data_IF_769338025766
#
_entry.id   IF_769338025766
#
_cell.length_a   1.000
_cell.length_b   1.000
_cell.length_c   1.000
_cell.angle_alpha   90.00
_cell.angle_beta   90.00
_cell.angle_gamma   90.00
#
_symmetry.space_group_name_H-M   'P 1'
#
loop_
_entity.id
_entity.type
_entity.pdbx_description
1 polymer ?
#
# COMPACT_ATOMS: atom_id res chain seq x y z
N UNK A 1 5.11 -9.51 -10.62
CA UNK A 1 5.04 -8.31 -10.04
C UNK A 1 3.58 -8.23 -9.28
N UNK A 2 4.05 -7.26 -8.20
CA UNK A 2 3.06 -7.50 -7.12
C UNK A 2 1.66 -6.54 -7.82
N UNK A 3 0.91 -6.47 -7.13
CA UNK A 3 -0.93 -6.00 -7.69
C UNK A 3 -0.31 -4.34 -6.55
N UNK A 4 -0.66 -3.66 -7.23
CA UNK A 4 -0.72 -2.44 -6.25
C UNK A 4 -1.91 -2.31 -5.97
N UNK A 5 -2.56 -1.69 -5.25
CA UNK A 5 -4.00 -1.31 -4.50
C UNK A 5 -3.40 -0.08 -3.80
N UNK A 6 -4.24 1.47 -3.71
CA UNK A 6 -4.33 2.56 -3.30
C UNK A 6 -5.70 2.88 -2.32
N UNK A 7 -5.22 3.06 -1.17
CA UNK A 7 -6.01 3.78 -0.31
C UNK A 7 -6.95 4.86 -1.14
N UNK A 8 -8.53 5.49 -0.67
CA UNK A 8 -8.97 6.82 -1.27
C UNK A 8 -7.71 8.12 -1.11
N UNK A 9 -7.63 8.07 0.23
CA UNK A 9 -6.47 9.08 0.94
C UNK A 9 -5.52 8.74 0.08
N UNK A 10 -4.53 7.91 -0.40
CA UNK A 10 -3.32 7.83 -1.58
C UNK A 10 -3.68 8.14 -2.79
N UNK A 11 -5.11 7.59 -3.52
CA UNK A 11 -5.47 8.03 -4.55
C UNK A 11 -5.52 9.68 -4.99
N UNK A 12 -6.26 10.19 -3.28
CA UNK A 12 -6.60 11.83 -3.76
C UNK A 12 -5.36 12.36 -3.42
N UNK A 13 -4.06 11.73 -2.79
CA UNK A 13 -2.47 12.21 -2.56
C UNK A 13 -2.18 12.15 -3.91
N UNK A 14 -1.64 11.86 -4.73
CA UNK A 14 -1.71 11.19 -6.29
C UNK A 14 -2.26 12.01 -7.35
N UNK A 15 -3.49 12.25 -7.13
CA UNK A 15 -4.26 13.31 -8.23
C UNK A 15 -3.83 14.54 -7.68
N UNK A 16 -3.56 15.05 -6.51
CA UNK A 16 -2.86 16.28 -6.46
C UNK A 16 -1.27 16.79 -6.88
N UNK A 17 -0.24 15.36 -7.11
CA UNK A 17 0.88 15.74 -7.62
C UNK A 17 1.22 15.84 -8.92
N UNK A 18 2.60 17.20 -9.18
CA UNK A 18 2.68 17.51 -10.09
C UNK A 18 3.31 16.68 -10.80
N UNK A 19 3.99 16.58 -12.12
CA UNK A 19 4.87 15.69 -13.07
C UNK A 19 5.93 15.33 -12.81
N UNK A 20 7.12 15.78 -11.91
CA UNK A 20 7.63 15.56 -11.42
C UNK A 20 7.74 14.85 -10.07
N UNK A 21 7.01 15.05 -9.68
CA UNK A 21 6.47 14.41 -8.17
C UNK A 21 5.76 12.71 -8.26
N UNK A 22 5.40 12.88 -9.62
CA UNK A 22 4.78 11.80 -10.48
C UNK A 22 5.46 10.71 -10.45
N UNK A 23 6.59 11.37 -11.65
CA UNK A 23 8.00 10.66 -11.72
C UNK A 23 8.58 10.10 -11.14
N UNK A 24 8.76 10.85 -9.44
CA UNK A 24 9.62 9.61 -8.70
C UNK A 24 8.70 9.16 -8.19
N UNK A 25 7.13 9.14 -7.62
CA UNK A 25 6.17 8.09 -6.92
C UNK A 25 6.15 7.05 -8.06
N UNK A 26 5.75 7.22 -8.76
CA UNK A 26 5.87 6.09 -10.18
C UNK A 26 6.97 5.57 -10.17
N UNK A 27 8.52 5.26 -10.05
CA UNK A 27 9.62 5.19 -10.07
C UNK A 27 9.63 4.23 -8.36
N UNK A 28 9.12 4.76 -7.34
CA UNK A 28 9.04 4.02 -6.48
C UNK A 28 8.15 3.14 -6.59
N UNK A 29 6.80 3.10 -6.71
CA UNK A 29 6.10 2.59 -7.13
C UNK A 29 6.13 0.85 -8.09
N UNK A 30 6.48 1.06 -8.99
CA UNK A 30 7.39 0.30 -10.33
C UNK A 30 8.61 -0.81 -9.21
N UNK A 31 9.07 0.07 -8.43
CA UNK A 31 10.60 -0.24 -7.62
C UNK A 31 9.80 -1.44 -6.66
N UNK A 32 8.66 -1.01 -5.95
CA UNK A 32 7.94 -1.44 -4.94
C UNK A 32 7.08 -2.64 -5.68
N UNK A 33 6.73 -2.73 -6.69
CA UNK A 33 6.07 -3.78 -7.12
C UNK A 33 6.72 -4.98 -7.97
N UNK A 34 8.13 -4.80 -8.21
CA UNK A 34 9.13 -5.36 -8.78
C UNK A 34 9.69 -6.23 -7.37
N UNK A 35 9.22 -5.92 -6.38
CA UNK A 35 10.02 -6.36 -5.01
C UNK A 35 11.68 -5.35 -4.74
N UNK A 36 12.09 -4.50 -5.60
CA UNK A 36 13.27 -3.79 -5.91
C UNK A 36 13.59 -2.82 -4.63
N UNK A 37 13.44 -3.89 -2.95
CA UNK A 37 13.50 -2.82 -2.25
C UNK A 37 14.61 -2.21 -1.54
N UNK A 38 15.84 -2.62 -2.18
CA UNK A 38 17.07 -2.19 -1.92
C UNK A 38 17.57 -0.56 -2.90
N UNK A 39 18.33 0.10 -2.41
CA UNK A 39 18.76 0.81 -3.20
C UNK A 39 17.45 2.27 -3.52
N UNK A 40 17.26 3.63 -3.24
CA UNK A 40 16.79 4.61 -3.91
C UNK A 40 15.43 4.43 -2.76
N UNK A 41 14.62 3.42 -2.58
CA UNK A 41 13.30 3.22 -2.43
C UNK A 41 13.56 2.58 -0.77
N UNK A 42 14.74 2.04 -0.53
CA UNK A 42 14.80 1.22 0.84
C UNK A 42 13.11 1.12 2.04
N UNK A 43 13.26 -0.07 1.68
CA UNK A 43 11.57 -0.53 2.55
C UNK A 43 12.47 -0.68 4.46
N UNK A 44 11.35 -0.66 5.17
CA UNK A 44 11.68 -0.79 6.76
C UNK A 44 10.13 -0.92 6.78
N UNK A 45 10.42 -1.63 8.22
CA UNK A 45 9.22 -2.08 8.97
C UNK A 45 8.88 -1.05 9.64
N UNK A 46 7.55 -0.56 10.28
CA UNK A 46 7.43 0.36 11.64
C UNK A 46 6.85 -0.52 12.20
N UNK A 47 8.10 -1.10 13.66
CA UNK A 47 8.32 -1.44 14.60
C UNK A 47 7.55 -1.14 15.96
N UNK A 48 6.95 0.28 15.31
CA UNK A 48 6.79 1.24 16.76
C UNK A 48 5.10 1.49 16.95
N UNK A 49 4.28 0.61 15.98
CA UNK A 49 2.71 1.05 15.72
C UNK A 49 1.98 0.17 16.44
N UNK A 50 1.96 -1.46 16.04
CA UNK A 50 1.32 -2.49 16.76
C UNK A 50 1.92 -3.85 16.22
N UNK A 51 1.70 -4.68 17.58
CA UNK A 51 1.60 -5.93 17.58
C UNK A 51 0.80 -7.10 16.52
N UNK A 52 -0.68 -6.43 15.90
CA UNK A 52 -1.68 -7.37 15.33
C UNK A 52 -1.41 -6.99 14.04
N UNK A 53 -0.62 -5.73 13.05
CA UNK A 53 -0.70 -5.05 11.93
C UNK A 53 0.85 -4.43 11.73
N UNK A 54 1.20 -4.91 10.34
CA UNK A 54 2.32 -4.44 10.34
C UNK A 54 2.04 -3.33 9.06
N UNK A 55 2.88 -2.23 9.53
CA UNK A 55 3.09 -1.20 8.80
C UNK A 55 4.34 -1.19 7.64
N UNK A 56 4.77 -1.09 6.72
CA UNK A 56 5.93 -0.74 6.07
C UNK A 56 5.97 0.74 5.59
N UNK A 57 7.28 1.53 5.85
CA UNK A 57 7.63 2.41 5.16
C UNK A 57 8.73 1.89 3.82
N UNK A 58 8.14 2.76 2.34
CA UNK A 58 9.12 2.68 1.62
C UNK A 58 9.73 4.37 1.34
N UNK A 59 10.67 4.21 0.70
CA UNK A 59 11.25 5.75 0.53
C UNK A 59 10.84 6.46 -0.56
N UNK A 60 10.35 7.12 -0.71
CA UNK A 60 9.75 7.91 -2.41
C UNK A 60 11.05 8.96 -2.68
N UNK A 61 11.23 9.66 -1.62
CA UNK A 61 12.53 10.46 -2.42
C UNK A 61 13.52 10.77 -0.82
N UNK A 62 14.28 11.91 -0.61
CA UNK A 62 15.01 12.05 0.75
C UNK A 62 13.70 12.20 1.94
N UNK A 63 13.05 13.17 2.09
CA UNK A 63 11.75 13.77 2.53
C UNK A 63 10.86 12.77 2.68
N UNK A 64 10.37 12.26 2.03
CA UNK A 64 9.03 11.67 1.78
C UNK A 64 8.99 9.68 1.57
N UNK A 65 8.08 9.80 2.52
CA UNK A 65 8.04 7.90 2.67
C UNK A 65 6.02 7.94 2.23
N UNK A 66 6.42 6.24 1.54
CA UNK A 66 4.92 5.62 1.08
C UNK A 66 4.48 4.35 2.64
N UNK A 67 3.66 4.54 3.12
CA UNK A 67 2.86 3.81 4.09
C UNK A 67 2.25 2.98 3.52
N UNK A 68 2.58 1.13 3.89
CA UNK A 68 1.77 0.30 2.83
C UNK A 68 1.67 -0.73 3.97
N UNK A 69 0.98 -1.75 3.47
CA UNK A 69 0.83 -3.34 4.30
C UNK A 69 0.73 -4.20 2.69
N UNK A 70 1.04 -5.21 3.31
CA UNK A 70 1.15 -6.63 2.44
C UNK A 70 0.64 -7.72 3.01
N UNK A 71 -0.15 -8.04 1.66
CA UNK A 71 -1.31 -9.80 1.79
C UNK A 71 -0.82 -10.21 1.35
N UNK A 72 -0.57 -11.87 1.62
CA UNK A 72 -0.89 -12.83 0.46
C UNK A 72 -2.47 -13.23 -0.15
N UNK A 73 -2.71 -12.66 -1.30
CA UNK A 73 -4.07 -13.14 -1.86
C UNK A 73 -4.43 -14.73 -1.42
N UNK A 74 -3.42 -15.97 -1.11
CA UNK A 74 -3.60 -16.77 -1.39
C UNK A 74 -3.02 -17.12 0.25
N UNK A 75 -3.70 -17.46 1.39
CA UNK A 75 -3.55 -17.88 2.84
C UNK A 75 -2.94 -18.72 2.61
N UNK A 76 -1.96 -19.20 1.83
CA UNK A 76 -0.69 -20.44 1.95
C UNK A 76 0.41 -20.02 2.27
N UNK A 77 0.60 -18.61 1.95
CA UNK A 77 1.71 -17.74 1.69
C UNK A 77 2.66 -18.29 0.76
N UNK A 78 2.67 -19.27 -0.11
CA UNK A 78 3.84 -20.24 -0.83
C UNK A 78 3.95 -19.40 -2.10
N UNK A 79 2.50 -18.56 -2.25
CA UNK A 79 2.76 -18.01 -3.84
C UNK A 79 2.61 -16.24 -3.34
N UNK A 80 4.16 -16.20 -3.29
CA UNK A 80 4.59 -15.22 -2.68
C UNK A 80 3.97 -13.99 -4.00
N UNK A 81 4.37 -14.39 -5.13
CA UNK A 81 4.00 -13.63 -6.58
C UNK A 81 2.55 -13.17 -6.99
N UNK A 82 1.77 -13.53 -5.91
CA UNK A 82 0.19 -13.61 -5.94
C UNK A 82 -0.38 -12.42 -4.58
N UNK A 83 1.25 -11.83 -3.66
CA UNK A 83 0.67 -10.62 -2.95
C UNK A 83 0.30 -9.55 -3.62
N UNK A 84 -0.31 -9.11 -2.78
CA UNK A 84 -1.05 -7.70 -2.81
C UNK A 84 -0.12 -6.69 -2.08
N UNK A 85 0.27 -5.32 -2.64
CA UNK A 85 0.46 -4.36 -1.55
C UNK A 85 -0.49 -3.41 -1.37
N UNK A 86 -1.23 -2.67 -0.19
CA UNK A 86 -1.88 -2.39 -0.22
C UNK A 86 -1.18 -0.45 0.48
N UNK A 87 -1.21 0.24 -0.21
CA UNK A 87 -0.50 1.71 -0.20
C UNK A 87 -1.46 2.77 0.66
N UNK A 88 -1.63 3.11 1.49
CA UNK A 88 -2.04 3.89 2.68
C UNK A 88 -1.82 5.20 2.20
N UNK A 89 -0.83 5.64 2.13
CA UNK A 89 -0.07 7.29 1.81
C UNK A 89 0.67 6.71 0.86
N UNK A 90 1.12 7.91 0.50
CA UNK A 90 1.63 8.16 -0.54
C UNK A 90 3.69 9.44 -0.43
N UNK A 91 2.91 10.58 -0.05
CA UNK A 91 3.94 11.33 0.39
C UNK A 91 3.81 11.92 1.68
N UNK A 92 4.13 11.05 2.16
CA UNK A 92 4.11 11.09 4.15
C UNK A 92 5.49 11.83 4.02
N UNK A 93 6.00 12.67 5.05
CA UNK A 93 7.00 13.51 5.19
C UNK A 93 7.45 12.64 6.86
N UNK A 94 8.98 12.65 6.57
CA UNK A 94 9.70 11.88 7.85
C UNK A 94 9.25 11.94 8.54
N UNK A 95 9.25 12.88 9.31
CA UNK A 95 8.71 13.42 10.91
C UNK A 95 7.06 12.81 11.07
N UNK A 96 6.37 12.78 9.70
CA UNK A 96 4.93 12.67 10.55
C UNK A 96 4.57 10.99 9.86
N UNK A 97 5.80 10.18 9.96
CA UNK A 97 5.46 8.92 9.59
C UNK A 97 4.16 8.14 10.51
N UNK A 98 5.39 8.23 11.96
CA UNK A 98 4.32 7.86 12.33
C UNK A 98 2.87 8.29 13.49
N UNK A 99 2.64 9.35 13.02
CA UNK A 99 1.35 10.09 13.28
C UNK A 99 0.69 9.18 12.10
N UNK A 100 0.80 9.33 10.91
CA UNK A 100 -0.15 8.50 10.35
C UNK A 100 0.30 7.28 9.80
N UNK A 101 0.51 6.07 10.74
CA UNK A 101 0.78 5.18 11.10
C UNK A 101 -0.56 4.91 12.09
N UNK A 102 -0.46 5.88 12.94
CA UNK A 102 -1.37 5.37 14.52
C UNK A 102 -3.14 5.79 13.51
N UNK A 103 -3.03 6.71 12.55
CA UNK A 103 -4.04 6.86 12.09
C UNK A 103 -4.85 5.72 10.78
N UNK A 104 -3.86 5.54 10.58
CA UNK A 104 -3.86 3.84 9.92
C UNK A 104 -4.44 2.64 10.58
N UNK A 105 -3.98 2.77 11.70
CA UNK A 105 -4.55 1.96 13.05
C UNK A 105 -5.53 2.13 13.85
N UNK A 106 -6.11 3.28 13.72
CA UNK A 106 -7.09 3.92 14.58
C UNK A 106 -6.91 3.25 15.45
N UNK A 107 -8.09 2.66 16.28
CA UNK A 107 -8.69 2.37 17.71
C UNK A 107 -7.42 0.92 18.06
N UNK A 108 -7.14 0.41 16.97
CA UNK A 108 -6.15 -0.85 17.00
C UNK A 108 -4.29 -0.26 17.43
N UNK A 109 -4.08 1.05 18.19
CA UNK A 109 -3.35 1.25 18.09
C UNK A 109 -2.74 1.55 19.52
N UNK A 110 -1.99 1.01 20.14
CA UNK A 110 -1.91 0.72 21.74
C UNK A 110 0.06 1.10 22.29
N UNK A 111 -0.04 2.22 22.81
CA UNK A 111 1.51 2.45 23.37
C UNK A 111 1.77 1.81 23.93
N UNK A 112 1.18 0.61 24.82
CA UNK A 112 1.78 -0.35 25.14
C UNK A 112 2.84 -1.23 24.88
N UNK A 113 2.28 -1.13 23.38
CA UNK A 113 2.53 -1.83 22.51
C UNK A 113 4.14 -1.51 21.34
N UNK A 114 4.18 -0.42 21.84
CA UNK A 114 5.09 0.58 21.44
C UNK A 114 6.53 0.39 21.26
N UNK A 115 7.18 -0.43 20.17
CA UNK A 115 8.34 -0.91 20.50
C UNK A 115 9.92 -0.01 20.08
N UNK A 116 10.67 0.41 20.68
CA UNK A 116 11.56 1.20 20.11
C UNK A 116 12.63 0.80 19.30
N UNK A 117 13.02 1.33 17.81
CA UNK A 117 13.41 0.63 16.43
C UNK A 117 14.02 -0.11 16.02
N UNK A 118 14.65 -0.72 16.10
CA UNK A 118 16.32 -1.50 15.75
C UNK A 118 15.72 -1.57 14.04
N UNK A 119 16.71 -0.81 13.06
CA UNK A 119 16.91 -0.81 11.68
C UNK A 119 17.14 -1.80 10.87
N UNK A 120 16.34 -2.53 10.63
CA UNK A 120 16.00 -3.80 10.60
C UNK A 120 15.94 -3.43 9.04
N UNK A 121 16.90 -3.77 8.19
CA UNK A 121 16.75 -3.72 6.30
C UNK A 121 16.17 -5.26 5.87
N UNK A 122 15.19 -5.17 5.51
CA UNK A 122 14.04 -6.89 5.56
C UNK A 122 13.87 -6.84 4.15
N UNK A 123 14.12 -7.82 3.16
CA UNK A 123 14.04 -8.41 2.06
C UNK A 123 12.72 -8.92 2.13
N UNK A 124 11.85 -9.20 0.61
CA UNK A 124 10.29 -9.52 0.67
C UNK A 124 10.54 -11.08 1.49
N UNK A 125 11.28 -11.87 1.22
CA UNK A 125 10.82 -13.05 1.45
C UNK A 125 11.41 -12.65 2.94
N UNK A 126 11.75 -11.88 3.87
CA UNK A 126 11.25 -11.74 5.09
C UNK A 126 10.23 -10.98 5.66
N UNK A 127 9.65 -10.29 4.19
CA UNK A 127 9.06 -9.57 4.90
C UNK A 127 7.27 -10.80 5.20
N UNK A 128 7.24 -11.47 4.09
CA UNK A 128 6.25 -12.12 4.29
C UNK A 128 6.40 -13.31 5.33
N UNK A 129 7.77 -14.03 5.72
CA UNK A 129 7.78 -14.67 7.11
C UNK A 129 7.22 -14.41 7.70
N UNK A 130 7.48 -13.07 8.44
CA UNK A 130 7.26 -12.32 9.54
C UNK A 130 5.98 -11.86 9.31
N UNK A 131 5.12 -11.27 8.22
CA UNK A 131 3.86 -11.34 8.35
C UNK A 131 2.89 -12.53 9.24
N UNK A 132 3.60 -13.81 8.52
CA UNK A 132 2.52 -15.53 9.45
C UNK A 132 3.01 -14.88 10.90
N UNK A 133 3.89 -14.02 11.22
CA UNK A 133 4.26 -13.92 12.86
C UNK A 133 3.32 -13.16 13.81
N UNK A 134 2.34 -12.97 12.95
CA UNK A 134 1.26 -11.64 13.64
C UNK A 134 -0.03 -12.91 13.92
N UNK A 135 -0.93 -13.17 15.17
CA UNK A 135 -1.48 -13.99 15.35
C UNK A 135 -3.22 -13.43 15.06
N UNK A 136 -3.03 -11.99 14.79
CA UNK A 136 -4.35 -11.44 14.46
C UNK A 136 -4.30 -11.14 12.97
N UNK A 137 -4.16 -11.73 12.02
CA UNK A 137 -4.17 -12.16 10.86
C UNK A 137 -5.68 -11.11 10.22
N UNK A 138 -6.70 -11.55 10.54
CA UNK A 138 -8.48 -11.62 10.79
C UNK A 138 -8.36 -10.08 10.30
N UNK A 139 -7.67 -9.00 10.97
CA UNK A 139 -7.85 -7.86 11.43
C UNK A 139 -7.74 -7.25 10.10
N UNK A 140 -6.62 -7.59 9.41
CA UNK A 140 -6.06 -6.94 8.21
C UNK A 140 -7.07 -7.69 7.00
N UNK A 141 -7.80 -8.79 6.97
CA UNK A 141 -8.64 -9.21 6.20
C UNK A 141 -10.02 -7.87 6.62
N UNK A 142 -10.41 -7.40 7.68
CA UNK A 142 -11.28 -6.61 7.94
C UNK A 142 -11.14 -5.61 7.77
N UNK A 143 -9.97 -4.61 8.15
CA UNK A 143 -9.83 -3.42 7.63
C UNK A 143 -9.35 -3.44 6.27
N UNK A 144 -9.28 -4.03 5.58
CA UNK A 144 -9.00 -3.98 4.00
C UNK A 144 -10.12 -4.21 3.48
N UNK A 145 -11.27 -4.93 4.25
CA UNK A 145 -12.62 -5.33 3.54
C UNK A 145 -13.56 -4.45 3.84
N UNK A 146 -13.06 -3.32 5.11
CA UNK A 146 -13.63 -2.00 5.21
C UNK A 146 -13.03 -1.10 4.35
N UNK A 147 -12.66 -0.88 4.42
CA UNK A 147 -11.29 0.27 3.50
C UNK A 147 -11.88 0.32 1.69
N UNK A 148 -12.07 1.22 1.12
CA UNK A 148 -12.18 1.27 -0.09
C UNK A 148 -11.04 1.23 -0.40
N UNK A 149 -10.20 0.12 -1.42
CA UNK A 149 -8.97 0.07 -2.30
C UNK A 149 -9.22 -0.16 -3.91
N UNK A 150 -8.59 0.68 -4.25
CA UNK A 150 -8.07 1.03 -5.92
C UNK A 150 -7.23 0.53 -6.83
N UNK A 151 -7.30 -0.45 -7.52
CA UNK A 151 -5.95 -1.48 -7.99
C UNK A 151 -5.74 -0.02 -8.88
N UNK A 152 -4.22 -0.27 -9.06
CA UNK A 152 -3.41 1.20 -9.52
C UNK A 152 -2.92 0.65 -11.13
N UNK A 153 -3.21 0.40 -12.35
CA UNK A 153 -2.95 -0.28 -13.43
C UNK A 153 -1.93 0.98 -13.63
N UNK A 154 -1.28 0.38 -14.93
CA UNK A 154 -0.34 1.34 -16.23
C UNK A 154 -1.23 2.01 -16.87
N UNK A 155 -2.74 1.81 -16.81
CA UNK A 155 -3.14 2.75 -18.10
C UNK A 155 -3.38 4.25 -17.35
N UNK A 156 -3.38 4.00 -15.91
CA UNK A 156 -3.87 5.17 -14.71
C UNK A 156 -2.64 6.02 -14.82
N UNK A 157 -1.59 5.02 -14.49
CA UNK A 157 -0.47 5.68 -14.36
C UNK A 157 -0.47 7.14 -15.94
N UNK A 158 0.12 6.34 -16.89
CA UNK A 158 -0.40 6.81 -18.15
C UNK A 158 -1.41 8.62 -18.39
N UNK A 159 -2.45 8.35 -17.68
CA UNK A 159 -3.81 8.97 -17.72
C UNK A 159 -3.22 10.34 -16.51
N UNK A 160 -2.49 10.32 -15.77
CA UNK A 160 -1.62 11.34 -14.42
C UNK A 160 -0.85 11.99 -15.20
N UNK A 161 0.06 11.15 -16.30
CA UNK A 161 0.99 12.21 -17.07
C UNK A 161 0.34 12.70 -18.58
N UNK A 162 -0.35 12.36 -19.03
CA UNK A 162 -1.44 12.88 -20.04
C UNK A 162 -2.47 14.13 -19.63
N UNK A 163 -2.40 14.52 -18.45
CA UNK A 163 -3.46 15.28 -17.94
C UNK A 163 -3.01 16.60 -17.82
N UNK A 164 -1.64 17.02 -18.58
CA UNK A 164 -1.55 18.42 -19.05
C UNK A 164 -2.41 18.49 -20.36
N UNK A 165 -2.90 17.74 -21.01
CA UNK A 165 -3.59 18.56 -22.15
C UNK A 165 -4.76 18.86 -22.16
N UNK A 166 -5.94 18.80 -20.13
CA UNK A 166 -6.75 19.24 -20.52
C UNK A 166 -6.88 19.71 -19.40
N UNK A 167 -7.42 21.14 -19.63
CA UNK A 167 -7.99 22.27 -18.89
C UNK A 167 -9.31 21.40 -17.76
N UNK A 168 -10.18 20.73 -18.28
CA UNK A 168 -11.04 19.63 -17.19
C UNK A 168 -10.30 19.49 -16.14
N UNK A 169 -11.13 19.33 -15.00
CA UNK A 169 -10.42 18.11 -14.08
C UNK A 169 -10.70 16.88 -14.04
N UNK A 170 -10.29 16.10 -14.97
CA UNK A 170 -10.74 14.60 -15.04
C UNK A 170 -10.13 14.06 -13.79
N UNK A 171 -11.23 13.40 -13.35
CA UNK A 171 -11.19 12.54 -12.26
C UNK A 171 -10.87 11.42 -12.88
N UNK A 172 -9.85 10.56 -12.51
CA UNK A 172 -9.08 9.28 -12.99
C UNK A 172 -10.65 8.57 -11.60
N UNK A 173 -10.79 7.77 -12.53
CA UNK A 173 -11.80 6.55 -12.46
C UNK A 173 -11.01 5.49 -11.95
N UNK A 174 -10.49 4.82 -10.60
CA UNK A 174 -9.78 3.81 -10.50
C UNK A 174 -11.05 2.38 -10.45
N UNK A 175 -10.21 1.33 -10.69
CA UNK A 175 -10.87 -0.29 -10.13
C UNK A 175 -11.14 -0.03 -8.93
N UNK A 176 -12.18 -0.21 -8.19
CA UNK A 176 -12.12 -0.94 -6.74
C UNK A 176 -11.67 -2.49 -6.92
N UNK A 177 -10.73 -2.85 -6.18
CA UNK A 177 -10.40 -4.04 -5.51
C UNK A 177 -11.99 -4.68 -4.88
N UNK A 178 -11.98 -5.49 -5.09
CA UNK A 178 -13.12 -6.14 -4.83
C UNK A 178 -12.59 -7.32 -3.45
N UNK A 179 -13.47 -8.09 -2.99
CA UNK A 179 -13.26 -8.60 -1.93
C UNK A 179 -13.29 -10.07 -2.81
N UNK A 180 -13.16 -11.26 -2.76
CA UNK A 180 -13.06 -12.50 -3.75
C UNK A 180 -14.39 -12.96 -3.62
N UNK A 181 -15.27 -12.59 -2.49
CA UNK A 181 -17.00 -13.04 -2.39
C UNK A 181 -17.38 -11.75 -3.17
N UNK A 182 -16.67 -10.76 -2.85
CA UNK A 182 -17.61 -9.73 -3.75
C UNK A 182 -17.77 -10.46 -5.43
N UNK A 183 -16.54 -10.35 -5.66
CA UNK A 183 -16.24 -11.37 -7.35
C UNK A 183 -16.81 -12.04 -7.69
N UNK A 184 -16.92 -12.87 -6.84
CA UNK A 184 -17.55 -14.47 -6.61
C UNK A 184 -19.26 -13.88 -7.05
N UNK A 185 -19.97 -12.99 -6.42
CA UNK A 185 -21.79 -12.45 -6.21
C UNK A 185 -21.58 -11.64 -7.72
N UNK A 186 -20.79 -10.97 -8.45
CA UNK A 186 -20.89 -10.06 -9.63
C UNK A 186 -20.72 -11.43 -10.41
N UNK A 187 -19.61 -12.24 -10.77
CA UNK A 187 -19.55 -13.32 -12.06
C UNK A 187 -20.50 -14.09 -11.92
N UNK A 188 -21.60 -14.81 -10.76
CA UNK A 188 -22.82 -15.32 -10.79
C UNK A 188 -24.15 -14.00 -10.96
N UNK A 189 -23.83 -13.11 -11.16
CA UNK A 189 -24.79 -12.17 -11.79
C UNK A 189 -25.02 -11.72 -13.87
N UNK A 190 -23.65 -11.76 -14.29
CA UNK A 190 -23.73 -11.39 -15.22
C UNK A 190 -23.45 -12.79 -16.25
N UNK A 191 -23.98 -13.60 -15.70
CA UNK A 191 -24.06 -15.12 -16.83
C UNK A 191 -25.60 -15.76 -17.17
N UNK A 192 -26.60 -14.45 -16.66
CA UNK A 192 -27.88 -14.35 -17.63
C UNK A 192 -27.86 -13.70 -18.83
#
# INVERSE_FOLDING_TARGET
>A
MFLICISENAKDELQNKNINELDKIYKSLERLSNGLWKNGTRVKKLHAVNKNKCIYEARVDKARRMLFSIKSDDMSYENIEKSIIYIHNICVEHDDVIFKAKNILGNDYSENDYILEVENKINMKQLLVEEKTYKNQYEVYFYIDENKFHILTEDDYLRFFNKKNDTKKDIINFQLKLTKEQEKILKNHYHY
#
